data_IF_718662319323
#
_entry.id   IF_718662319323
#
_cell.length_a   1.000
_cell.length_b   1.000
_cell.length_c   1.000
_cell.angle_alpha   90.00
_cell.angle_beta   90.00
_cell.angle_gamma   90.00
#
_symmetry.space_group_name_H-M   'P 1'
#
loop_
_entity.id
_entity.type
_entity.pdbx_description
1 polymer ?
#
# COMPACT_ATOMS: atom_id res chain seq x y z
N UNK A 1 9.74 -24.76 7.56
CA UNK A 1 8.59 -25.64 6.39
C UNK A 1 8.37 -23.99 5.59
N UNK A 2 8.57 -24.45 4.37
CA UNK A 2 7.90 -23.72 3.41
C UNK A 2 5.99 -23.45 3.46
N UNK A 3 5.69 -22.58 3.37
CA UNK A 3 4.32 -22.82 3.66
C UNK A 3 3.54 -23.22 1.87
N UNK A 4 2.87 -24.18 1.76
CA UNK A 4 2.42 -25.10 0.73
C UNK A 4 1.54 -23.69 0.07
N UNK A 5 1.30 -23.12 -1.25
CA UNK A 5 0.56 -22.15 -1.69
C UNK A 5 -0.51 -22.98 -2.28
N UNK A 6 -1.84 -22.42 -2.08
CA UNK A 6 -2.86 -22.95 -2.64
C UNK A 6 -3.61 -21.49 -3.46
N UNK A 7 -4.39 -22.54 -4.90
CA UNK A 7 -4.96 -21.36 -5.78
C UNK A 7 -5.55 -20.67 -5.50
N UNK A 8 -6.86 -20.43 -4.28
CA UNK A 8 -7.73 -19.83 -3.66
C UNK A 8 -7.77 -20.15 -2.06
N UNK A 9 -7.82 -19.25 -1.00
CA UNK A 9 -7.15 -19.52 0.12
C UNK A 9 -8.73 -19.23 0.64
N UNK A 10 -9.28 -19.92 1.42
CA UNK A 10 -10.52 -20.08 2.23
C UNK A 10 -10.38 -18.94 3.45
N UNK A 11 -11.43 -18.10 3.04
CA UNK A 11 -11.22 -16.68 3.80
C UNK A 11 -11.83 -17.38 5.37
N UNK A 12 -12.39 -18.07 6.15
CA UNK A 12 -12.98 -19.28 7.26
C UNK A 12 -11.92 -19.64 7.71
N UNK A 13 -10.55 -19.52 7.07
CA UNK A 13 -9.00 -20.21 7.23
C UNK A 13 -8.34 -18.70 8.18
N UNK A 14 -8.82 -18.14 7.47
CA UNK A 14 -7.96 -16.30 8.10
C UNK A 14 -8.31 -16.19 9.32
N UNK A 15 -9.31 -16.28 10.12
CA UNK A 15 -9.98 -16.30 11.65
C UNK A 15 -9.00 -16.85 12.38
N UNK A 16 -8.59 -17.84 12.17
CA UNK A 16 -7.57 -18.60 13.23
C UNK A 16 -6.06 -18.45 12.72
N UNK A 17 -5.61 -18.00 11.65
CA UNK A 17 -4.65 -17.64 11.75
C UNK A 17 -3.89 -16.27 12.63
N UNK A 18 -2.40 -16.68 13.09
CA UNK A 18 -1.73 -15.75 14.21
C UNK A 18 -1.44 -13.99 13.44
N UNK A 19 -2.17 -13.03 14.43
CA UNK A 19 -1.87 -11.21 13.44
C UNK A 19 -0.54 -11.27 13.29
N UNK A 20 -0.60 -10.17 12.19
CA UNK A 20 0.65 -9.98 11.69
C UNK A 20 0.76 -8.33 11.43
N UNK A 21 1.28 -7.30 11.42
CA UNK A 21 1.04 -5.74 11.43
C UNK A 21 2.43 -5.40 11.00
N UNK A 22 2.52 -4.25 10.56
CA UNK A 22 3.98 -3.30 10.57
C UNK A 22 4.48 -3.14 11.70
N UNK A 23 5.37 -3.04 12.26
CA UNK A 23 6.08 -2.50 13.74
C UNK A 23 7.65 -1.67 13.31
N UNK A 24 7.64 -1.23 12.13
CA UNK A 24 8.87 -0.90 12.03
C UNK A 24 8.16 0.83 12.46
N UNK A 25 8.79 2.01 11.98
CA UNK A 25 8.54 3.52 12.33
C UNK A 25 7.87 4.14 11.01
N UNK A 26 6.93 5.04 11.95
CA UNK A 26 5.70 5.66 11.14
C UNK A 26 6.37 6.65 10.91
N UNK A 27 6.15 7.73 9.81
CA UNK A 27 6.20 9.17 9.58
C UNK A 27 4.52 9.99 8.97
N UNK A 28 4.38 10.43 9.71
CA UNK A 28 3.50 11.10 9.26
C UNK A 28 3.97 12.80 9.04
N UNK A 29 3.28 13.33 7.48
CA UNK A 29 3.67 14.24 6.72
C UNK A 29 2.59 14.94 6.06
N UNK A 30 2.93 16.15 6.41
CA UNK A 30 1.63 17.44 6.04
C UNK A 30 2.32 18.17 5.73
N UNK A 31 2.91 18.44 5.25
CA UNK A 31 4.02 19.64 4.30
C UNK A 31 4.60 19.43 3.46
N UNK A 32 4.75 20.15 2.32
CA UNK A 32 5.63 19.87 1.57
C UNK A 32 6.91 19.82 1.41
N UNK A 33 7.38 20.53 2.69
CA UNK A 33 9.09 20.75 2.99
C UNK A 33 9.34 18.89 3.97
N UNK A 34 8.40 18.56 4.93
CA UNK A 34 8.22 17.42 5.21
C UNK A 34 8.58 15.88 4.35
N UNK A 35 7.45 16.41 3.03
CA UNK A 35 7.80 15.33 1.96
C UNK A 35 8.77 15.25 1.15
N UNK A 36 9.36 16.77 0.94
CA UNK A 36 10.82 16.78 0.73
C UNK A 36 11.94 15.76 0.67
N UNK A 37 12.13 15.76 2.15
CA UNK A 37 13.08 15.40 3.11
C UNK A 37 12.58 13.41 3.20
N UNK A 38 11.67 13.56 2.90
CA UNK A 38 11.17 11.92 2.78
C UNK A 38 11.03 11.00 1.75
N UNK A 39 10.83 11.97 0.74
CA UNK A 39 11.02 11.59 -0.78
C UNK A 39 12.65 11.66 -1.51
N UNK A 40 13.25 12.41 -0.64
CA UNK A 40 15.20 12.20 -0.88
C UNK A 40 15.56 10.93 0.12
N UNK A 41 14.99 10.39 0.77
CA UNK A 41 15.60 8.97 1.56
C UNK A 41 14.40 7.64 0.79
N UNK A 42 13.22 8.44 0.23
CA UNK A 42 12.64 6.95 -0.37
C UNK A 42 13.41 6.71 -1.91
N UNK A 43 13.82 7.98 -2.64
CA UNK A 43 14.57 7.79 -3.99
C UNK A 43 15.63 6.94 -3.96
N UNK A 44 16.46 6.78 -2.58
CA UNK A 44 17.23 6.06 -2.86
C UNK A 44 16.92 4.16 -2.32
N UNK A 45 15.93 3.80 -2.39
CA UNK A 45 15.05 2.58 -2.32
C UNK A 45 14.80 2.11 -3.50
N UNK A 46 15.06 0.65 -3.69
CA UNK A 46 15.06 -0.04 -5.48
C UNK A 46 13.42 -0.16 -5.37
N UNK A 47 13.02 -0.59 -3.67
CA UNK A 47 11.31 -1.22 -3.84
C UNK A 47 10.99 -0.68 -2.67
N UNK A 48 10.12 0.04 -2.95
CA UNK A 48 8.46 0.45 -2.28
C UNK A 48 7.47 0.19 -2.54
N UNK A 49 6.89 -0.41 -1.22
CA UNK A 49 5.37 -0.50 -1.12
C UNK A 49 4.27 0.79 -1.72
N UNK A 50 3.62 0.85 -2.32
CA UNK A 50 2.26 1.58 -1.69
C UNK A 50 0.61 1.39 -1.76
N UNK A 51 0.20 2.18 -1.34
CA UNK A 51 -1.27 2.29 -1.39
C UNK A 51 -1.86 3.68 -0.83
N UNK A 52 -3.64 3.48 -1.48
CA UNK A 52 -3.76 4.82 -0.63
C UNK A 52 -5.27 4.69 -0.38
N UNK A 53 -5.50 5.98 1.28
CA UNK A 53 -6.99 5.79 1.46
C UNK A 53 -7.72 6.72 1.48
N UNK A 54 -8.95 6.69 0.95
CA UNK A 54 -9.90 7.74 0.60
C UNK A 54 -10.60 7.72 1.81
N UNK A 55 -11.59 8.57 2.46
CA UNK A 55 -12.83 9.04 3.04
C UNK A 55 -13.78 8.39 2.18
N UNK A 56 -14.74 7.47 3.29
CA UNK A 56 -15.68 6.86 1.89
C UNK A 56 -16.71 7.76 2.03
N UNK A 57 -17.36 7.46 0.72
CA UNK A 57 -18.59 8.51 0.76
C UNK A 57 -20.16 7.66 0.53
N UNK A 58 -21.02 8.04 1.27
CA UNK A 58 -22.07 7.31 1.33
C UNK A 58 -23.18 7.52 0.70
N UNK A 59 -23.54 8.80 0.28
CA UNK A 59 -23.91 9.70 -0.93
C UNK A 59 -23.48 9.43 -2.62
N UNK A 60 -24.72 8.77 -3.04
CA UNK A 60 -25.05 8.51 -4.40
C UNK A 60 -23.69 9.14 -5.27
N UNK A 61 -22.98 9.13 -6.19
CA UNK A 61 -22.50 10.25 -6.50
C UNK A 61 -21.09 11.16 -6.26
N UNK A 62 -21.00 10.89 -5.10
CA UNK A 62 -19.99 12.00 -4.49
C UNK A 62 -18.83 10.62 -4.54
N UNK A 63 -17.78 11.33 -4.91
CA UNK A 63 -16.34 10.66 -4.60
C UNK A 63 -15.53 11.81 -3.91
N UNK A 64 -14.95 10.87 -2.90
CA UNK A 64 -13.90 12.11 -2.24
C UNK A 64 -12.64 11.92 -3.02
N UNK A 65 -11.96 12.89 -2.20
CA UNK A 65 -9.92 12.82 -3.11
C UNK A 65 -9.83 12.01 -2.15
N UNK A 66 -8.21 11.31 -2.76
CA UNK A 66 -7.15 10.87 -1.89
C UNK A 66 -6.90 11.30 -0.80
N UNK A 67 -7.23 10.64 0.47
CA UNK A 67 -6.86 11.45 1.41
C UNK A 67 -5.33 11.18 2.68
N UNK A 68 -4.93 10.14 2.19
CA UNK A 68 -3.22 9.66 2.50
C UNK A 68 -3.26 8.69 1.39
N UNK A 69 -2.09 8.85 1.01
CA UNK A 69 -0.75 8.04 0.21
C UNK A 69 0.45 7.18 1.23
N UNK A 70 0.82 6.05 1.27
CA UNK A 70 1.44 5.47 1.91
C UNK A 70 2.54 4.79 0.87
N UNK A 71 3.24 5.04 1.53
CA UNK A 71 4.61 4.48 0.61
C UNK A 71 5.92 3.62 1.87
N UNK A 72 5.56 2.48 1.56
CA UNK A 72 6.52 1.93 2.64
C UNK A 72 7.86 1.23 2.42
N UNK A 73 9.13 1.10 2.97
CA UNK A 73 10.29 0.17 2.94
C UNK A 73 9.52 -1.35 3.98
N UNK A 74 10.88 -1.90 4.24
CA UNK A 74 10.55 -2.99 5.07
C UNK A 74 10.39 -2.58 6.26
N UNK A 75 10.77 -1.16 6.62
CA UNK A 75 11.31 -0.83 8.25
C UNK A 75 10.62 0.68 8.60
N UNK A 76 10.04 1.14 7.50
CA UNK A 76 9.69 2.37 7.33
C UNK A 76 8.65 2.72 6.71
N UNK A 77 7.75 3.24 7.19
CA UNK A 77 6.32 3.30 6.59
C UNK A 77 6.10 5.60 6.44
N UNK A 78 5.77 5.90 5.37
CA UNK A 78 5.71 7.05 5.45
C UNK A 78 4.24 7.22 4.90
N UNK A 79 3.32 8.16 5.34
CA UNK A 79 1.81 8.57 5.64
C UNK A 79 1.94 9.99 5.09
N UNK A 80 1.87 10.19 3.66
CA UNK A 80 1.76 11.36 3.25
C UNK A 80 0.49 12.38 3.28
N UNK A 81 -0.19 13.07 4.00
CA UNK A 81 -1.55 13.26 4.53
C UNK A 81 -2.09 14.71 3.09
N UNK A 82 -2.50 13.86 2.33
CA UNK A 82 -2.91 14.50 0.87
C UNK A 82 -4.22 15.71 1.10
N UNK A 83 -4.58 15.17 1.68
CA UNK A 83 -5.83 16.12 2.28
C UNK A 83 -5.46 17.35 3.27
N UNK A 84 -4.02 17.54 3.53
CA UNK A 84 -3.39 18.72 4.11
C UNK A 84 -2.80 19.31 3.21
N UNK A 85 -2.27 18.84 2.20
CA UNK A 85 -2.16 19.28 0.93
C UNK A 85 -2.34 19.95 -0.18
N UNK A 86 -2.14 20.79 -0.88
CA UNK A 86 -2.51 21.47 -2.18
C UNK A 86 -2.09 20.37 -3.51
N UNK A 87 -3.40 20.03 -3.63
CA UNK A 87 -2.82 18.77 -5.14
C UNK A 87 -1.68 17.20 -5.25
N UNK A 88 -1.14 17.65 -5.32
CA UNK A 88 0.02 16.54 -5.28
C UNK A 88 1.51 17.51 -5.42
N UNK A 89 2.40 17.28 -3.86
CA UNK A 89 3.84 18.05 -4.31
C UNK A 89 4.27 17.90 -4.75
N UNK A 90 5.05 18.89 -5.38
CA UNK A 90 6.20 18.49 -6.31
C UNK A 90 7.18 17.09 -5.58
N UNK A 91 7.57 16.89 -4.75
CA UNK A 91 8.62 16.07 -4.38
C UNK A 91 7.55 14.70 -4.67
N UNK A 92 6.30 14.72 -4.21
CA UNK A 92 5.76 13.30 -4.44
C UNK A 92 5.36 13.12 -5.95
N UNK A 93 5.41 13.92 -6.46
CA UNK A 93 5.04 13.63 -7.90
C UNK A 93 6.59 13.07 -8.64
N UNK A 94 7.52 13.63 -8.39
CA UNK A 94 8.99 12.82 -8.64
C UNK A 94 8.91 12.02 -8.34
N UNK A 95 8.42 11.17 -7.12
CA UNK A 95 8.72 9.61 -6.60
C UNK A 95 7.31 8.75 -7.57
N UNK A 96 6.58 9.67 -7.52
CA UNK A 96 5.73 8.57 -8.25
C UNK A 96 5.71 8.53 -9.64
N UNK A 97 6.30 9.34 -10.44
CA UNK A 97 7.02 9.17 -11.84
C UNK A 97 8.34 8.99 -11.82
N UNK A 98 9.27 8.70 -10.77
CA UNK A 98 10.58 8.00 -11.13
C UNK A 98 10.32 6.67 -11.98
N UNK A 99 10.66 5.97 -12.91
CA UNK A 99 10.66 4.75 -13.70
C UNK A 99 12.27 3.53 -12.87
N UNK A 100 12.93 4.37 -12.15
CA UNK A 100 13.61 3.37 -11.98
C UNK A 100 13.63 2.80 -10.58
N UNK A 101 12.60 3.27 -9.53
CA UNK A 101 12.05 2.99 -8.64
C UNK A 101 10.80 1.78 -8.72
N UNK A 102 10.86 0.60 -8.30
CA UNK A 102 9.37 -0.40 -8.23
C UNK A 102 8.82 0.07 -7.21
N UNK A 103 7.55 0.53 -7.38
CA UNK A 103 6.51 0.85 -6.15
C UNK A 103 5.66 -0.17 -6.64
N UNK A 104 5.24 -1.28 -5.44
CA UNK A 104 4.15 -2.47 -5.39
C UNK A 104 3.22 -1.99 -5.01
N UNK A 105 2.02 -2.33 -5.23
CA UNK A 105 0.58 -2.59 -4.63
C UNK A 105 -0.29 -3.03 -4.55
N UNK A 106 -1.79 -2.98 -4.67
CA UNK A 106 -2.85 -4.24 -4.96
C UNK A 106 -3.76 -3.09 -5.62
N UNK A 107 -4.52 -3.64 -6.82
CA UNK A 107 -5.65 -2.93 -7.36
C UNK A 107 -5.08 -1.52 -7.63
N UNK A 108 -4.20 -1.18 -8.00
CA UNK A 108 -3.07 -0.32 -8.70
C UNK A 108 -4.50 0.96 -9.32
N UNK A 109 -4.96 0.54 -10.27
CA UNK A 109 -5.71 1.54 -11.51
C UNK A 109 -6.69 2.58 -10.76
N UNK A 110 -7.62 2.01 -9.80
CA UNK A 110 -8.42 2.62 -8.98
C UNK A 110 -7.47 3.68 -8.36
N UNK A 111 -6.32 3.33 -7.42
CA UNK A 111 -5.15 4.40 -6.79
C UNK A 111 -5.15 5.33 -7.63
N UNK A 112 -4.30 5.32 -9.02
CA UNK A 112 -4.11 5.82 -9.91
C UNK A 112 -4.49 6.71 -10.54
N UNK A 113 -6.22 6.31 -10.71
CA UNK A 113 -7.08 7.24 -11.33
C UNK A 113 -7.58 8.15 -10.33
N UNK A 114 -7.94 7.56 -9.11
CA UNK A 114 -8.17 9.24 -7.85
C UNK A 114 -7.07 9.75 -7.51
N UNK A 115 -5.80 9.24 -7.69
CA UNK A 115 -4.67 10.36 -7.07
C UNK A 115 -4.58 11.43 -8.35
N UNK A 116 -4.44 11.03 -9.70
CA UNK A 116 -4.73 11.92 -11.15
C UNK A 116 -6.02 12.90 -11.00
N UNK A 117 -6.78 12.70 -10.15
CA UNK A 117 -8.00 13.39 -9.90
C UNK A 117 -7.23 14.36 -9.08
N UNK A 118 -6.69 14.73 -8.03
CA UNK A 118 -6.27 15.11 -7.50
C UNK A 118 -5.11 16.41 -7.90
N UNK A 119 -4.02 15.97 -8.90
CA UNK A 119 -3.32 16.52 -9.94
C UNK A 119 -2.88 15.56 -10.79
N UNK A 120 -2.46 15.90 -12.11
CA UNK A 120 -1.99 15.08 -13.51
C UNK A 120 -0.59 14.61 -13.12
N UNK A 121 -0.11 13.39 -13.29
CA UNK A 121 1.10 13.05 -13.59
C UNK A 121 1.41 11.31 -14.17
N UNK A 122 2.21 11.36 -14.97
CA UNK A 122 2.54 10.16 -15.67
C UNK A 122 3.00 8.91 -14.74
N UNK A 123 2.82 7.81 -14.35
CA UNK A 123 2.82 6.49 -13.81
C UNK A 123 4.59 6.12 -13.65
N UNK A 124 5.53 6.30 -12.97
CA UNK A 124 6.42 5.51 -13.64
C UNK A 124 6.45 4.32 -13.56
N UNK A 125 7.31 3.39 -12.70
CA UNK A 125 7.74 2.03 -12.40
C UNK A 125 6.49 1.60 -11.83
N UNK A 126 5.19 1.29 -11.49
CA UNK A 126 4.41 0.62 -10.83
C UNK A 126 3.98 -1.16 -10.66
N UNK A 127 4.30 -1.96 -9.85
CA UNK A 127 3.80 -3.37 -9.99
C UNK A 127 2.28 -4.01 -9.58
N UNK A 128 1.41 -4.37 -10.33
CA UNK A 128 0.21 -4.60 -9.35
C UNK A 128 0.71 -6.14 -8.89
N UNK A 129 0.22 -6.43 -7.46
CA UNK A 129 0.72 -7.11 -7.17
C UNK A 129 -0.44 -8.61 -7.53
N UNK A 130 -1.67 -8.25 -8.09
CA UNK A 130 -2.88 -9.01 -8.62
C UNK A 130 -2.36 -9.92 -9.50
N UNK A 131 -1.53 -9.23 -10.57
CA UNK A 131 -0.85 -9.67 -11.62
C UNK A 131 0.29 -10.82 -11.40
N UNK A 132 1.14 -10.34 -10.24
CA UNK A 132 2.06 -10.53 -9.57
C UNK A 132 1.76 -12.59 -9.34
N UNK A 133 0.91 -12.41 -8.36
CA UNK A 133 0.75 -13.59 -7.44
C UNK A 133 -0.06 -14.78 -8.39
N UNK A 134 -0.72 -14.37 -10.23
CA UNK A 134 -1.08 -15.19 -10.80
C UNK A 134 0.27 -16.17 -11.12
N UNK A 135 1.60 -15.53 -11.64
CA UNK A 135 3.09 -16.52 -11.93
C UNK A 135 3.17 -17.18 -10.88
N UNK A 136 2.78 -17.47 -9.90
CA UNK A 136 2.81 -18.72 -8.79
C UNK A 136 1.74 -19.36 -8.49
N UNK A 137 0.61 -19.24 -9.29
CA UNK A 137 -0.57 -20.27 -9.39
C UNK A 137 -1.53 -19.54 -8.43
N UNK A 138 -1.29 -18.44 -7.86
CA UNK A 138 -2.68 -17.75 -6.50
C UNK A 138 -3.59 -17.18 -7.16
N UNK A 139 -4.88 -16.92 -7.32
CA UNK A 139 -6.08 -16.84 -7.88
C UNK A 139 -6.68 -15.35 -7.12
N UNK A 140 -6.43 -15.35 -5.64
CA UNK A 140 -7.04 -14.32 -4.96
C UNK A 140 -6.53 -13.33 -5.38
N UNK A 141 -7.39 -11.99 -5.69
CA UNK A 141 -7.49 -10.56 -5.83
C UNK A 141 -7.37 -10.08 -4.72
N UNK A 142 -7.51 -9.88 -3.44
CA UNK A 142 -7.41 -9.51 -1.92
C UNK A 142 -6.36 -9.70 -1.05
N UNK A 143 -6.19 -8.60 -0.53
CA UNK A 143 -4.37 -8.35 0.13
C UNK A 143 -4.60 -9.17 1.23
N UNK A 144 -5.53 -9.34 2.17
CA UNK A 144 -5.47 -10.32 3.49
C UNK A 144 -5.41 -11.73 3.17
N UNK A 145 -5.99 -12.35 1.82
CA UNK A 145 -6.17 -13.60 1.25
C UNK A 145 -4.90 -13.95 0.75
N UNK A 146 -4.19 -12.97 -0.02
CA UNK A 146 -2.86 -13.36 -0.51
C UNK A 146 -1.94 -13.51 1.00
N UNK A 147 -1.71 -12.83 1.21
CA UNK A 147 -0.64 -12.59 3.20
C UNK A 147 -1.17 -13.68 3.93
N UNK A 148 -2.00 -14.25 4.05
CA UNK A 148 -2.52 -15.81 4.89
C UNK A 148 -2.18 -16.68 3.81
N UNK A 149 -2.44 -16.98 2.74
CA UNK A 149 -1.67 -17.68 1.60
C UNK A 149 0.15 -17.89 1.41
N UNK A 150 0.56 -16.42 1.64
CA UNK A 150 2.13 -16.92 1.42
C UNK A 150 2.68 -16.76 2.96
N UNK A 151 1.81 -16.37 3.83
CA UNK A 151 2.90 -16.14 5.00
C UNK A 151 1.84 -17.08 6.25
N UNK A 152 0.66 -17.72 6.28
CA UNK A 152 0.27 -18.34 7.01
C UNK A 152 -0.06 -17.48 8.67
N UNK A 153 -0.41 -15.78 8.60
CA UNK A 153 -0.82 -14.73 8.98
C UNK A 153 -2.02 -14.12 8.50
N UNK A 154 -2.66 -13.08 9.37
CA UNK A 154 -3.45 -12.34 9.14
C UNK A 154 -3.16 -11.01 9.26
N UNK A 155 -3.74 -9.87 7.89
CA UNK A 155 -3.59 -8.40 8.27
C UNK A 155 -5.11 -7.83 8.79
N UNK A 156 -4.99 -7.16 9.43
CA UNK A 156 -6.66 -6.76 10.01
C UNK A 156 -7.01 -5.89 8.26
N UNK A 157 -8.80 -5.46 8.79
CA UNK A 157 -9.42 -4.57 7.77
C UNK A 157 -10.03 -3.74 8.41
N UNK A 158 -10.14 -3.56 9.75
CA UNK A 158 -11.14 -2.97 10.82
C UNK A 158 -10.87 -1.55 10.40
N UNK A 159 -9.58 -0.88 9.86
CA UNK A 159 -9.49 0.60 9.53
C UNK A 159 -10.09 1.06 8.30
N UNK A 160 -10.39 0.49 6.97
CA UNK A 160 -10.66 0.60 5.75
C UNK A 160 -11.40 1.55 5.70
N UNK A 161 -12.94 1.09 6.50
CA UNK A 161 -13.93 2.50 5.92
C UNK A 161 -14.23 3.76 6.97
N UNK A 162 -12.69 3.97 7.67
CA UNK A 162 -12.47 5.09 8.93
C UNK A 162 -12.29 6.46 7.90
N UNK A 163 -12.26 7.42 8.83
CA UNK A 163 -12.19 9.07 8.42
C UNK A 163 -10.91 9.55 8.24
N UNK A 164 -10.61 8.88 6.90
CA UNK A 164 -9.11 9.17 6.23
C UNK A 164 -8.77 11.03 6.43
N UNK A 165 -9.93 11.96 6.82
CA UNK A 165 -9.78 13.15 6.50
C UNK A 165 -9.77 13.67 7.87
N UNK A 166 -9.60 13.20 8.86
CA UNK A 166 -9.86 13.16 10.37
C UNK A 166 -8.81 14.11 10.88
N UNK A 167 -8.80 15.11 11.63
CA UNK A 167 -7.59 16.21 12.06
C UNK A 167 -6.80 15.42 12.30
N UNK A 168 -6.98 14.14 13.35
CA UNK A 168 -5.13 13.63 13.51
C UNK A 168 -6.01 12.07 13.24
N UNK A 169 -5.27 11.70 12.77
CA UNK A 169 -5.08 9.89 12.51
C UNK A 169 -4.86 9.26 13.82
N UNK A 170 -5.78 7.90 14.16
CA UNK A 170 -5.74 7.40 15.83
C UNK A 170 -4.38 6.36 15.40
N UNK A 171 -3.49 6.21 16.38
CA UNK A 171 -2.29 4.93 16.11
C UNK A 171 -2.87 3.97 15.64
N UNK A 172 -4.10 3.01 15.27
CA UNK A 172 -4.87 2.21 14.91
C UNK A 172 -4.53 2.22 13.08
N UNK A 173 -5.63 3.28 12.87
CA UNK A 173 -5.55 3.85 11.45
C UNK A 173 -3.70 3.68 10.81
N UNK A 174 -3.03 4.98 11.78
CA UNK A 174 -1.12 4.31 11.29
C UNK A 174 -1.14 3.21 11.27
N UNK A 175 -1.04 2.33 11.87
CA UNK A 175 -0.68 0.76 12.04
C UNK A 175 -1.47 0.39 10.66
N UNK A 176 -2.97 0.38 10.49
CA UNK A 176 -3.64 -0.23 9.49
C UNK A 176 -2.65 0.29 8.27
N UNK A 177 -2.72 1.44 7.80
CA UNK A 177 -2.44 2.19 6.80
C UNK A 177 -0.47 1.66 6.37
N UNK A 178 0.27 1.83 7.04
CA UNK A 178 1.09 1.41 7.17
C UNK A 178 1.72 -0.17 6.81
N UNK A 179 0.53 -1.29 7.06
CA UNK A 179 0.61 -2.46 7.52
C UNK A 179 -0.01 -3.08 5.55
N UNK A 180 -0.59 -2.16 5.20
CA UNK A 180 -1.18 -2.52 3.65
C UNK A 180 -0.09 -2.19 2.63
N UNK A 181 0.43 -1.00 2.71
CA UNK A 181 1.64 -0.61 1.86
C UNK A 181 2.93 -1.93 2.28
N UNK A 182 2.89 -1.75 3.43
CA UNK A 182 4.69 -3.43 3.81
C UNK A 182 3.94 -4.69 3.45
N UNK A 183 2.85 -4.44 3.55
CA UNK A 183 2.09 -5.96 3.10
C UNK A 183 2.53 -6.56 1.53
N UNK A 184 2.83 -5.49 0.50
CA UNK A 184 2.60 -5.44 -0.43
C UNK A 184 4.41 -5.86 -0.57
N UNK A 185 5.05 -4.83 -0.07
CA UNK A 185 6.77 -5.16 -0.62
C UNK A 185 6.89 -7.10 -0.04
N UNK A 186 6.39 -6.83 1.04
CA UNK A 186 6.65 -8.44 1.32
C UNK A 186 6.25 -9.22 0.59
N UNK A 187 4.53 -9.32 -0.03
CA UNK A 187 4.06 -10.09 -1.07
C UNK A 187 5.28 -9.95 -2.30
N UNK A 188 5.53 -8.97 -2.49
CA UNK A 188 6.25 -9.07 -3.97
C UNK A 188 7.46 -9.84 -3.97
N UNK A 189 8.79 -9.37 -2.79
CA UNK A 189 9.71 -9.90 -2.57
C UNK A 189 9.64 -11.40 -2.07
N UNK A 190 8.28 -12.39 -1.63
CA UNK A 190 7.93 -13.45 -1.63
C UNK A 190 8.14 -14.51 -3.13
N UNK A 191 6.99 -13.46 -3.54
CA UNK A 191 6.83 -13.88 -5.17
C UNK A 191 8.02 -13.79 -6.15
N UNK A 192 8.82 -13.06 -5.84
CA UNK A 192 10.15 -12.97 -6.30
C UNK A 192 10.88 -14.01 -6.13
N UNK A 193 10.90 -14.59 -4.88
CA UNK A 193 12.17 -15.56 -4.28
C UNK A 193 11.57 -16.99 -4.77
N UNK A 194 9.84 -16.80 -4.27
CA UNK A 194 9.74 -18.29 -5.26
C UNK A 194 9.87 -18.50 -6.91
N UNK A 195 9.93 -17.24 -7.74
CA UNK A 195 10.33 -17.57 -9.04
C UNK A 195 11.95 -17.82 -9.42
N UNK A 196 12.33 -17.26 -8.37
CA UNK A 196 14.06 -17.52 -8.42
C UNK A 196 13.89 -19.41 -8.25
N UNK A 197 13.24 -19.88 -7.73
CA UNK A 197 13.00 -21.74 -7.53
C UNK A 197 12.86 -22.28 -7.77
N UNK A 198 11.65 -21.85 -9.11
CA UNK A 198 11.26 -22.60 -10.27
C UNK A 198 12.34 -23.26 -11.56
#
# INVERSE_FOLDING_TARGET
MEIEIVETYDKENIKNLPPEQFEGHIYILQTENESARAVDYLLQKPLLGFDTETRPSFQKGKLNKVALLQVATQDQCFLFRLNRMQGIPSPIRTLLEDEAITKVGLGLKDDMQNLQRREHFTPGRFIDIQNEVTKIGIKDKGLQKIYANLFGKKITKRQQLSNWEADTLTAAQQRYAATDAWACVRIYQEIQRRIRQI
#
